data_IF_333292788261
#
_entry.id   IF_333292788261
#
_cell.length_a   1.000
_cell.length_b   1.000
_cell.length_c   1.000
_cell.angle_alpha   90.00
_cell.angle_beta   90.00
_cell.angle_gamma   90.00
#
_symmetry.space_group_name_H-M   'P 1'
#
loop_
_entity.id
_entity.type
_entity.pdbx_description
1 polymer ?
#
# COMPACT_ATOMS: atom_id res chain seq x y z
N UNK A 1 7.55 -2.00 30.17
CA UNK A 1 7.86 -3.63 29.98
C UNK A 1 8.53 -4.01 29.91
N UNK A 2 9.03 -4.98 30.57
CA UNK A 2 10.38 -5.61 30.12
C UNK A 2 9.55 -6.65 29.41
N UNK A 3 9.95 -6.81 28.23
CA UNK A 3 9.63 -8.51 27.54
C UNK A 3 10.07 -9.28 28.40
N UNK A 4 9.48 -10.50 29.14
CA UNK A 4 9.85 -11.33 29.71
C UNK A 4 10.81 -12.02 28.52
N UNK A 5 12.17 -12.61 28.55
CA UNK A 5 12.86 -13.29 27.92
C UNK A 5 12.41 -14.78 26.86
N UNK A 6 11.18 -15.01 27.72
CA UNK A 6 10.49 -16.36 27.53
C UNK A 6 9.18 -15.81 26.04
N UNK A 7 8.89 -14.38 26.15
CA UNK A 7 8.33 -13.85 24.87
C UNK A 7 9.25 -13.61 24.00
N UNK A 8 10.33 -13.07 23.58
CA UNK A 8 11.44 -12.73 22.32
C UNK A 8 12.25 -14.29 22.10
N UNK A 9 11.82 -15.37 22.85
CA UNK A 9 12.31 -16.89 22.40
C UNK A 9 10.89 -17.02 21.88
N UNK A 10 9.97 -16.96 22.42
CA UNK A 10 8.48 -17.28 21.44
C UNK A 10 8.19 -16.56 20.02
N UNK A 11 8.78 -15.35 20.08
CA UNK A 11 8.77 -14.40 18.49
C UNK A 11 9.14 -15.19 18.24
N UNK A 12 10.63 -15.16 18.51
CA UNK A 12 12.09 -15.54 17.35
C UNK A 12 11.64 -17.24 17.00
N UNK A 13 10.94 -17.99 18.19
CA UNK A 13 10.61 -19.54 17.47
C UNK A 13 9.76 -19.43 16.13
N UNK A 14 8.77 -18.57 16.35
CA UNK A 14 7.71 -18.66 15.61
C UNK A 14 8.32 -17.97 14.33
N UNK A 15 9.19 -16.70 14.65
CA UNK A 15 9.78 -16.24 12.92
C UNK A 15 10.45 -17.56 12.27
N UNK A 16 11.14 -17.90 13.02
CA UNK A 16 11.91 -18.89 12.55
C UNK A 16 10.82 -20.06 11.64
N UNK A 17 9.95 -20.74 12.40
CA UNK A 17 8.60 -21.73 11.82
C UNK A 17 7.92 -20.73 10.46
N UNK A 18 7.89 -19.67 11.07
CA UNK A 18 6.86 -19.00 9.99
C UNK A 18 8.02 -18.79 8.46
N UNK A 19 9.38 -18.90 8.77
CA UNK A 19 10.73 -18.46 7.43
C UNK A 19 10.37 -19.79 6.82
N UNK A 20 10.53 -20.88 7.67
CA UNK A 20 10.97 -22.30 7.27
C UNK A 20 9.37 -22.79 6.16
N UNK A 21 8.20 -22.47 6.68
CA UNK A 21 6.80 -23.10 6.30
C UNK A 21 6.69 -22.13 4.88
N UNK A 22 6.96 -20.92 5.12
CA UNK A 22 7.00 -19.49 3.88
C UNK A 22 7.77 -20.35 2.86
N UNK A 23 9.25 -20.27 3.24
CA UNK A 23 9.89 -21.43 1.86
C UNK A 23 9.62 -22.44 1.21
N UNK A 24 8.95 -23.68 1.79
CA UNK A 24 8.30 -24.52 1.13
C UNK A 24 6.97 -24.34 0.81
N UNK A 25 6.10 -23.28 1.08
CA UNK A 25 5.13 -22.86 0.09
C UNK A 25 5.56 -22.63 -0.89
N UNK A 26 6.47 -21.43 -0.40
CA UNK A 26 7.13 -20.52 -2.09
C UNK A 26 7.72 -21.72 -3.15
N UNK A 27 8.66 -22.79 -2.31
CA UNK A 27 8.80 -24.09 -3.47
C UNK A 27 7.66 -24.63 -4.04
N UNK A 28 6.75 -25.02 -3.45
CA UNK A 28 5.22 -25.82 -3.67
C UNK A 28 4.60 -25.00 -4.64
N UNK A 29 4.39 -23.32 -4.79
CA UNK A 29 3.73 -22.38 -5.75
C UNK A 29 4.65 -22.52 -7.08
N UNK A 30 5.90 -22.37 -6.85
CA UNK A 30 7.28 -22.26 -7.88
C UNK A 30 6.65 -23.39 -8.71
N UNK A 31 6.77 -24.83 -8.04
CA UNK A 31 6.46 -25.68 -8.85
C UNK A 31 5.31 -26.18 -9.31
N UNK A 32 3.90 -25.67 -8.88
CA UNK A 32 2.85 -25.92 -8.97
C UNK A 32 2.40 -24.85 -10.59
N UNK A 33 3.04 -23.75 -10.67
CA UNK A 33 2.77 -22.54 -11.67
C UNK A 33 3.96 -23.10 -12.73
N UNK A 34 4.70 -24.16 -12.54
CA UNK A 34 5.82 -24.47 -13.71
C UNK A 34 6.56 -23.39 -13.80
N UNK A 35 6.52 -22.60 -12.93
CA UNK A 35 7.40 -20.93 -12.86
C UNK A 35 7.91 -20.95 -11.81
N UNK A 36 9.80 -20.84 -11.74
CA UNK A 36 10.08 -20.57 -10.51
C UNK A 36 10.15 -19.37 -9.93
N UNK A 37 9.88 -17.91 -10.02
CA UNK A 37 9.87 -17.42 -9.60
C UNK A 37 8.26 -17.33 -8.92
N UNK A 38 7.61 -17.90 -9.18
CA UNK A 38 6.02 -18.09 -8.34
C UNK A 38 6.04 -17.80 -7.13
N UNK A 39 6.78 -18.85 -6.91
CA UNK A 39 6.94 -19.04 -5.27
C UNK A 39 7.41 -17.55 -4.28
N UNK A 40 8.84 -17.41 -5.02
CA UNK A 40 9.06 -15.78 -3.86
C UNK A 40 8.03 -14.39 -4.12
N UNK A 41 7.40 -14.45 -6.12
CA UNK A 41 6.34 -13.55 -5.99
C UNK A 41 5.39 -13.06 -4.87
N UNK A 42 4.58 -14.69 -4.45
CA UNK A 42 3.83 -15.12 -4.10
C UNK A 42 3.80 -14.99 -2.24
N UNK A 43 5.67 -14.98 -2.00
CA UNK A 43 5.57 -14.99 -0.69
C UNK A 43 6.18 -13.04 -0.62
N UNK A 44 6.11 -12.46 -1.06
CA UNK A 44 6.27 -11.06 -1.30
C UNK A 44 4.90 -10.75 -1.48
N UNK A 45 3.94 -11.09 -1.98
CA UNK A 45 2.63 -10.71 -1.88
C UNK A 45 1.99 -10.98 -0.93
N UNK A 46 2.19 -11.90 -0.03
CA UNK A 46 1.74 -12.11 1.18
C UNK A 46 2.12 -11.67 2.56
N UNK A 47 2.68 -10.28 2.15
CA UNK A 47 3.29 -9.45 3.42
C UNK A 47 1.57 -8.83 3.92
N UNK A 48 0.49 -8.94 3.94
CA UNK A 48 -0.84 -8.24 4.56
C UNK A 48 -0.65 -9.00 5.67
N UNK A 49 -0.79 -10.33 5.44
CA UNK A 49 -0.78 -11.81 6.12
C UNK A 49 -0.05 -11.57 7.13
N UNK A 50 1.29 -10.80 7.40
CA UNK A 50 2.06 -10.71 8.91
C UNK A 50 1.70 -9.44 9.64
N UNK A 51 1.52 -9.56 10.85
CA UNK A 51 1.47 -8.36 11.55
C UNK A 51 2.34 -7.37 11.61
N UNK A 52 2.34 -5.88 11.77
CA UNK A 52 3.33 -5.16 11.77
C UNK A 52 3.76 -5.40 13.66
N UNK A 53 4.74 -5.99 13.56
CA UNK A 53 5.75 -6.03 15.05
C UNK A 53 7.00 -5.78 14.33
N UNK A 54 7.24 -4.30 14.95
CA UNK A 54 8.77 -3.32 14.52
C UNK A 54 10.08 -4.41 15.46
N UNK A 55 10.77 -4.89 14.50
CA UNK A 55 11.86 -5.57 14.76
C UNK A 55 13.27 -4.25 14.68
N UNK A 56 14.30 -5.08 15.14
CA UNK A 56 15.55 -4.22 15.09
C UNK A 56 15.55 -3.33 13.73
N UNK A 57 16.04 -2.02 13.86
CA UNK A 57 16.81 -1.33 12.22
C UNK A 57 15.73 -0.72 11.35
N UNK A 58 14.32 -0.69 11.84
CA UNK A 58 13.24 -0.45 10.92
C UNK A 58 12.50 -0.87 9.93
N UNK A 59 12.96 -2.89 10.27
CA UNK A 59 12.47 -3.56 9.50
C UNK A 59 11.17 -3.99 10.75
N UNK A 60 10.03 -4.50 10.22
CA UNK A 60 9.33 -5.18 10.89
C UNK A 60 8.95 -6.26 10.68
N UNK A 61 8.03 -7.18 11.66
CA UNK A 61 7.98 -8.79 11.23
C UNK A 61 7.01 -8.87 9.43
N UNK A 62 6.50 -7.91 9.12
CA UNK A 62 5.56 -8.12 8.15
C UNK A 62 6.62 -7.95 7.15
N UNK A 63 8.07 -7.39 7.13
CA UNK A 63 9.27 -6.95 5.77
C UNK A 63 9.87 -8.64 6.45
N UNK A 64 9.72 -9.30 6.86
CA UNK A 64 10.55 -10.79 6.81
C UNK A 64 10.51 -11.76 5.35
N UNK A 65 8.71 -12.25 5.18
CA UNK A 65 8.30 -12.51 3.63
C UNK A 65 9.24 -12.06 2.55
N UNK A 66 9.00 -10.89 2.54
CA UNK A 66 9.16 -10.01 1.06
C UNK A 66 10.79 -9.58 1.16
N UNK A 67 11.77 -9.84 2.22
CA UNK A 67 13.40 -10.14 2.69
C UNK A 67 13.54 -11.64 2.17
N UNK A 68 12.77 -12.50 2.79
CA UNK A 68 12.74 -13.96 2.15
C UNK A 68 12.38 -14.30 0.65
N UNK A 69 11.68 -13.53 0.21
CA UNK A 69 10.72 -13.85 -1.38
C UNK A 69 12.05 -12.58 -2.20
N UNK A 70 12.34 -11.89 -1.62
CA UNK A 70 13.37 -11.37 -2.71
C UNK A 70 15.10 -11.73 -2.50
N UNK A 71 15.21 -12.64 -1.50
CA UNK A 71 16.74 -12.94 -1.39
C UNK A 71 16.30 -14.61 -2.67
N UNK A 72 15.33 -15.08 -2.75
CA UNK A 72 15.03 -16.30 -3.70
C UNK A 72 15.24 -15.60 -4.65
N UNK A 73 14.49 -14.73 -5.27
CA UNK A 73 14.37 -13.98 -6.40
C UNK A 73 15.78 -13.53 -7.15
N UNK A 74 17.11 -12.96 -5.89
CA UNK A 74 18.30 -12.58 -6.27
C UNK A 74 19.12 -13.80 -6.47
N UNK A 75 18.75 -14.57 -5.96
CA UNK A 75 19.51 -15.92 -5.73
C UNK A 75 19.12 -16.53 -7.17
N UNK A 76 18.54 -16.28 -7.75
CA UNK A 76 18.17 -17.42 -9.18
C UNK A 76 17.57 -16.16 -10.39
N UNK A 77 18.11 -15.24 -10.31
CA UNK A 77 17.63 -14.08 -11.37
C UNK A 77 19.07 -13.50 -11.80
N UNK A 78 19.53 -12.77 -12.86
CA UNK A 78 20.99 -12.29 -13.12
C UNK A 78 20.75 -11.22 -12.44
N UNK A 79 21.55 -10.48 -11.69
CA UNK A 79 21.86 -8.94 -11.20
C UNK A 79 20.92 -8.06 -12.16
N UNK A 80 20.30 -7.06 -11.82
CA UNK A 80 19.50 -6.21 -12.29
C UNK A 80 20.27 -5.29 -13.06
N UNK A 81 20.13 -5.25 -14.70
CA UNK A 81 21.23 -4.08 -15.33
C UNK A 81 20.23 -2.74 -15.08
N UNK A 82 20.81 -1.87 -15.31
CA UNK A 82 20.63 -0.27 -15.14
C UNK A 82 19.75 -0.03 -15.96
N UNK A 83 18.49 -0.19 -15.99
CA UNK A 83 17.66 0.69 -17.06
C UNK A 83 17.95 1.39 -17.84
N UNK A 84 17.85 1.35 -19.43
CA UNK A 84 18.04 2.28 -20.04
C UNK A 84 16.81 3.63 -20.07
N UNK A 85 15.28 3.43 -19.69
CA UNK A 85 14.61 4.03 -19.56
C UNK A 85 14.94 5.37 -18.88
N UNK A 86 14.48 6.77 -19.29
CA UNK A 86 15.43 7.86 -18.62
C UNK A 86 14.21 7.94 -17.49
N UNK A 87 12.96 7.88 -17.42
CA UNK A 87 12.06 7.73 -16.81
C UNK A 87 12.47 7.31 -14.84
N UNK A 88 13.03 6.09 -15.15
CA UNK A 88 13.08 4.93 -14.08
C UNK A 88 14.19 5.53 -13.96
N UNK A 89 15.06 6.20 -14.59
CA UNK A 89 16.25 6.41 -13.71
C UNK A 89 16.43 7.20 -12.98
N UNK A 90 15.47 8.67 -13.43
CA UNK A 90 15.24 10.05 -12.96
C UNK A 90 14.31 9.17 -11.32
N UNK A 91 13.69 8.34 -11.42
CA UNK A 91 13.38 7.85 -10.30
C UNK A 91 13.95 7.31 -9.06
N UNK A 92 15.10 6.39 -9.44
CA UNK A 92 16.07 5.75 -9.03
C UNK A 92 17.51 6.67 -8.58
N UNK A 93 17.55 7.80 -9.25
CA UNK A 93 18.29 8.89 -8.91
C UNK A 93 17.87 9.83 -7.01
N UNK A 94 15.89 9.79 -7.44
CA UNK A 94 15.57 10.66 -6.69
C UNK A 94 15.21 9.45 -4.96
N UNK A 95 15.17 8.53 -5.67
CA UNK A 95 15.34 7.55 -4.48
C UNK A 95 16.93 7.44 -3.97
N UNK A 96 17.88 7.30 -4.35
CA UNK A 96 19.08 7.57 -4.21
C UNK A 96 19.54 9.17 -2.57
N UNK A 97 18.97 10.24 -3.76
CA UNK A 97 18.31 11.49 -2.59
C UNK A 97 17.61 11.29 -1.72
N UNK A 98 16.47 10.45 -2.03
CA UNK A 98 15.96 10.39 -0.77
C UNK A 98 16.82 9.63 0.56
N UNK A 99 17.30 8.55 0.28
CA UNK A 99 18.80 8.08 0.90
C UNK A 99 19.67 8.80 1.71
N UNK A 100 20.24 9.27 0.97
CA UNK A 100 21.45 10.29 1.47
C UNK A 100 20.73 11.58 2.81
N UNK A 101 19.01 12.04 2.26
CA UNK A 101 18.63 12.82 2.91
C UNK A 101 18.13 11.90 4.41
N UNK A 102 18.00 11.08 3.85
CA UNK A 102 17.37 10.21 5.39
C UNK A 102 18.84 9.93 6.49
N UNK A 103 19.83 9.47 5.76
CA UNK A 103 20.87 9.43 6.12
C UNK A 103 21.34 10.29 6.98
N UNK A 104 21.38 11.41 6.11
CA UNK A 104 22.20 12.74 7.04
C UNK A 104 21.09 13.17 8.31
N UNK A 105 20.28 12.74 8.43
CA UNK A 105 19.01 13.20 8.87
C UNK A 105 19.27 12.08 10.00
N UNK A 106 19.54 11.17 10.02
CA UNK A 106 19.77 10.15 11.21
C UNK A 106 21.06 10.25 12.07
N UNK A 107 22.25 10.98 10.84
CA UNK A 107 23.45 11.07 11.61
C UNK A 107 23.30 12.79 12.53
N UNK A 108 22.56 13.59 12.10
CA UNK A 108 22.04 15.07 12.98
C UNK A 108 21.29 14.63 14.02
N UNK A 109 20.12 13.88 13.72
CA UNK A 109 19.70 13.06 15.08
C UNK A 109 19.48 12.18 15.40
N UNK A 110 20.31 11.30 15.13
CA UNK A 110 20.41 10.46 16.13
C UNK A 110 21.07 9.81 17.66
N UNK A 111 21.79 11.26 18.17
CA UNK A 111 22.01 11.32 19.48
C UNK A 111 22.80 10.49 19.99
N UNK A 112 22.48 9.26 20.54
CA UNK A 112 23.79 8.33 21.14
C UNK A 112 23.63 7.02 19.74
N UNK A 113 25.27 6.74 19.76
CA UNK A 113 25.47 5.65 19.05
C UNK A 113 24.27 4.59 18.68
N UNK A 114 23.77 3.81 19.22
CA UNK A 114 22.92 3.03 19.25
C UNK A 114 21.53 3.82 18.62
N UNK A 115 20.85 4.91 19.00
CA UNK A 115 20.22 5.53 18.11
C UNK A 115 20.45 6.19 16.61
N UNK A 116 21.54 6.25 16.39
CA UNK A 116 21.73 6.57 15.29
C UNK A 116 21.96 5.29 14.11
N UNK A 117 22.59 4.40 14.93
CA UNK A 117 22.45 3.15 14.23
C UNK A 117 21.28 2.39 13.83
N UNK A 118 20.06 2.64 14.26
CA UNK A 118 18.74 2.26 14.69
C UNK A 118 18.30 3.04 13.34
N UNK A 119 18.31 4.48 13.07
CA UNK A 119 17.94 5.69 12.24
C UNK A 119 18.51 4.88 11.04
N UNK A 120 19.97 4.89 11.04
CA UNK A 120 20.52 4.84 9.54
C UNK A 120 20.06 3.44 8.80
N UNK A 121 19.92 2.44 9.72
CA UNK A 121 19.39 0.79 9.67
C UNK A 121 17.14 1.43 8.77
N UNK A 122 16.86 2.05 9.40
CA UNK A 122 15.42 2.58 9.27
C UNK A 122 15.61 3.74 7.87
N UNK A 123 16.53 4.43 7.74
CA UNK A 123 17.36 4.92 6.60
C UNK A 123 17.14 4.38 5.16
N UNK A 124 18.02 3.26 5.10
CA UNK A 124 18.64 2.81 4.29
C UNK A 124 17.31 1.51 3.96
N UNK A 125 17.05 0.49 5.06
CA UNK A 125 16.64 -0.66 4.79
C UNK A 125 15.66 -1.00 3.37
N UNK A 126 13.97 0.19 4.23
CA UNK A 126 13.01 -0.24 3.60
C UNK A 126 13.27 0.58 2.35
N UNK A 127 13.58 1.48 1.64
CA UNK A 127 14.06 2.04 0.21
C UNK A 127 14.64 1.13 -0.28
N UNK A 128 15.85 0.21 0.14
CA UNK A 128 16.28 -0.47 -0.83
C UNK A 128 15.74 -1.77 -1.16
N UNK A 129 15.20 -2.26 0.23
CA UNK A 129 14.05 -3.50 -0.33
C UNK A 129 13.15 -3.40 -1.25
N UNK A 130 12.12 -1.89 -1.37
CA UNK A 130 11.37 -1.69 -2.30
C UNK A 130 12.01 -1.56 -3.31
N UNK A 131 12.80 -1.12 -3.99
CA UNK A 131 13.70 -1.28 -5.11
C UNK A 131 14.17 -3.00 -5.43
N UNK A 132 15.08 -3.36 -4.55
CA UNK A 132 14.80 -4.79 -4.78
C UNK A 132 13.94 -5.59 -5.28
N UNK A 133 12.95 -5.89 -4.73
CA UNK A 133 11.59 -6.29 -5.01
C UNK A 133 11.08 -5.51 -6.23
N UNK A 134 11.21 -4.12 -6.75
CA UNK A 134 10.51 -3.74 -8.24
C UNK A 134 11.76 -4.20 -9.23
N UNK A 135 12.97 -4.30 -8.99
CA UNK A 135 13.86 -4.74 -9.41
C UNK A 135 13.93 -5.86 -10.38
N UNK A 136 13.87 -6.70 -9.26
CA UNK A 136 13.99 -8.61 -9.34
C UNK A 136 12.53 -8.78 -9.47
N UNK A 137 11.66 -7.88 -9.72
CA UNK A 137 10.24 -8.66 -9.74
C UNK A 137 10.23 -8.16 -11.65
N UNK A 138 10.82 -7.06 -12.21
CA UNK A 138 11.17 -6.86 -13.36
C UNK A 138 12.04 -7.24 -14.19
N UNK A 139 12.61 -8.45 -13.83
CA UNK A 139 13.46 -9.20 -14.41
C UNK A 139 13.52 -10.62 -14.59
N UNK A 140 12.10 -11.23 -13.76
CA UNK A 140 11.58 -12.33 -14.06
C UNK A 140 10.95 -12.83 -15.64
N UNK A 141 11.25 -13.79 -15.74
CA UNK A 141 11.00 -14.20 -17.69
C UNK A 141 10.26 -15.14 -17.31
N UNK A 142 8.80 -15.60 -17.82
CA UNK A 142 8.11 -14.56 -19.08
C UNK A 142 7.57 -13.70 -18.43
N UNK A 143 7.52 -12.35 -19.44
CA UNK A 143 7.02 -11.17 -19.21
C UNK A 143 5.45 -11.00 -19.10
N UNK A 144 4.84 -11.89 -19.90
CA UNK A 144 3.24 -11.87 -19.78
C UNK A 144 2.99 -12.62 -18.80
N UNK A 145 4.10 -14.11 -18.51
CA UNK A 145 3.49 -14.80 -16.98
C UNK A 145 3.70 -13.87 -15.94
N UNK A 146 4.68 -13.28 -15.68
CA UNK A 146 5.29 -12.35 -14.44
C UNK A 146 3.77 -11.59 -14.11
N UNK A 147 3.22 -10.73 -15.03
CA UNK A 147 1.87 -9.75 -15.48
C UNK A 147 0.96 -10.38 -14.92
N UNK A 148 0.71 -11.40 -15.25
CA UNK A 148 -0.69 -12.53 -14.58
C UNK A 148 -0.79 -13.21 -13.60
N UNK A 149 0.90 -13.38 -12.88
CA UNK A 149 0.66 -13.90 -12.30
C UNK A 149 0.57 -13.15 -10.65
N UNK A 150 1.61 -12.28 -10.80
CA UNK A 150 1.31 -10.76 -10.16
C UNK A 150 0.16 -10.29 -10.01
N UNK A 151 -0.28 -10.05 -11.09
CA UNK A 151 -2.14 -9.03 -10.84
C UNK A 151 -2.92 -10.41 -10.03
N UNK A 152 -2.78 -11.64 -10.11
CA UNK A 152 -3.31 -12.97 -9.42
C UNK A 152 -3.12 -12.72 -8.12
N UNK A 153 -2.14 -12.91 -7.87
CA UNK A 153 -1.23 -12.95 -6.15
C UNK A 153 -1.79 -11.46 -5.34
N UNK A 154 -1.82 -10.23 -6.17
CA UNK A 154 -2.22 -9.15 -5.63
C UNK A 154 -3.81 -9.48 -5.62
N UNK A 155 -4.19 -9.70 -6.39
CA UNK A 155 -5.83 -9.89 -6.43
C UNK A 155 -6.37 -11.22 -5.70
N UNK A 156 -5.60 -12.01 -5.20
CA UNK A 156 -5.90 -13.41 -4.17
C UNK A 156 -5.24 -12.68 -2.64
N UNK A 157 -4.78 -11.89 -2.36
CA UNK A 157 -4.30 -11.18 -1.24
C UNK A 157 -5.32 -10.25 -1.00
N UNK A 158 -5.64 -9.30 -2.01
CA UNK A 158 -7.30 -8.17 -1.60
C UNK A 158 -8.53 -9.33 -1.43
N UNK A 159 -8.75 -10.48 -2.14
CA UNK A 159 -10.00 -10.96 -1.73
C UNK A 159 -9.66 -12.13 -0.41
N UNK A 160 -8.50 -12.27 -0.43
CA UNK A 160 -8.82 -13.04 1.39
C UNK A 160 -8.69 -11.72 2.42
N UNK A 161 -8.25 -11.44 2.06
CA UNK A 161 -8.59 -9.92 3.68
C UNK A 161 -9.51 -9.49 3.72
N UNK A 162 -10.51 -9.33 2.33
CA UNK A 162 -12.16 -9.25 2.17
C UNK A 162 -13.14 -10.25 2.92
N UNK A 163 -12.45 -11.19 2.92
CA UNK A 163 -13.18 -12.55 2.99
C UNK A 163 -13.20 -12.57 4.52
N UNK A 164 -11.61 -12.78 4.66
CA UNK A 164 -11.71 -12.54 6.62
C UNK A 164 -11.82 -11.50 7.29
N UNK A 165 -11.87 -10.38 6.70
CA UNK A 165 -12.77 -9.42 7.56
C UNK A 165 -13.99 -9.17 7.99
N UNK A 166 -14.77 -9.76 6.45
CA UNK A 166 -16.08 -9.77 5.93
C UNK A 166 -16.48 -10.77 7.36
N UNK A 167 -16.10 -12.33 7.69
CA UNK A 167 -16.12 -13.10 8.20
C UNK A 167 -15.92 -12.64 10.09
N UNK A 168 -14.44 -11.93 9.93
CA UNK A 168 -14.81 -11.17 11.40
C UNK A 168 -15.66 -10.33 11.94
N UNK A 169 -16.09 -9.36 10.99
CA UNK A 169 -17.27 -8.24 11.76
C UNK A 169 -18.30 -9.15 11.63
N UNK A 170 -18.79 -10.12 11.13
CA UNK A 170 -20.35 -10.99 11.59
C UNK A 170 -19.78 -11.78 12.20
N UNK A 171 -18.74 -12.32 12.45
CA UNK A 171 -18.11 -13.40 13.60
C UNK A 171 -17.48 -12.64 14.09
N UNK A 172 -17.36 -12.31 15.75
CA UNK A 172 -16.62 -11.93 16.34
C UNK A 172 -15.72 -12.67 16.86
N UNK A 173 -14.39 -12.61 16.29
CA UNK A 173 -13.05 -13.76 16.49
C UNK A 173 -12.57 -13.54 17.93
N UNK A 174 -11.92 -14.49 18.20
CA UNK A 174 -11.39 -14.69 19.91
C UNK A 174 -10.49 -13.20 19.84
N UNK A 175 -10.32 -12.71 20.69
CA UNK A 175 -9.57 -10.98 20.87
C UNK A 175 -9.46 -10.53 20.11
N UNK A 176 -10.37 -10.41 19.35
CA UNK A 176 -11.09 -9.03 18.23
C UNK A 176 -10.56 -9.15 17.25
N UNK A 177 -9.52 -10.85 16.11
CA UNK A 177 -8.94 -10.25 15.03
C UNK A 177 -9.41 -10.04 13.99
N UNK A 178 -9.01 -9.51 13.16
CA UNK A 178 -9.83 -9.15 12.22
C UNK A 178 -10.31 -7.34 12.37
N UNK A 179 -11.06 -6.83 13.66
CA UNK A 179 -11.58 -5.69 13.82
C UNK A 179 -11.04 -4.82 14.80
N UNK A 180 -10.04 -3.75 14.28
CA UNK A 180 -10.57 -2.12 14.94
C UNK A 180 -11.49 -1.94 15.73
N UNK A 181 -11.54 -2.29 17.30
CA UNK A 181 -12.72 -1.39 18.49
C UNK A 181 -12.87 0.06 17.81
N UNK A 182 -13.82 0.01 17.34
CA UNK A 182 -14.24 2.20 17.38
C UNK A 182 -14.06 2.67 19.01
N UNK A 183 -13.17 3.75 17.78
CA UNK A 183 -12.69 4.53 19.61
C UNK A 183 -13.21 5.35 20.25
N UNK A 184 -13.52 5.34 21.25
CA UNK A 184 -14.30 6.57 22.10
C UNK A 184 -14.81 7.69 21.50
N UNK A 185 -13.62 8.70 20.73
CA UNK A 185 -13.54 9.42 19.93
C UNK A 185 -14.18 9.52 18.72
N UNK A 186 -14.92 8.53 17.62
CA UNK A 186 -15.11 8.09 16.68
C UNK A 186 -17.03 8.28 17.08
N UNK A 187 -17.52 8.62 15.80
CA UNK A 187 -18.84 8.51 15.67
C UNK A 187 -19.63 7.54 15.51
N UNK A 188 -18.47 6.42 15.58
CA UNK A 188 -18.79 4.89 14.93
C UNK A 188 -19.10 4.48 16.67
N UNK A 189 -18.52 4.66 17.80
CA UNK A 189 -18.50 3.89 19.03
C UNK A 189 -19.75 3.47 19.09
N UNK A 190 -20.22 2.66 19.37
CA UNK A 190 -21.21 2.31 20.04
C UNK A 190 -22.62 1.81 19.02
N UNK A 191 -22.23 2.23 17.82
CA UNK A 191 -22.94 1.67 16.46
C UNK A 191 -22.60 0.74 16.08
N UNK A 192 -21.26 0.61 15.54
CA UNK A 192 -21.12 -1.02 14.47
C UNK A 192 -19.89 -1.81 15.95
N UNK A 193 -19.82 -2.68 15.89
CA UNK A 193 -18.77 -3.33 16.04
C UNK A 193 -17.52 -2.90 16.31
N UNK A 194 -17.03 -2.25 15.55
CA UNK A 194 -16.01 -2.04 15.11
C UNK A 194 -15.54 -1.57 13.91
N UNK A 195 -14.41 -1.42 13.13
CA UNK A 195 -13.68 -1.20 11.48
C UNK A 195 -13.29 -2.54 11.20
N UNK A 196 -13.09 -3.06 10.22
CA UNK A 196 -12.35 -3.82 9.40
C UNK A 196 -10.58 -4.03 9.59
N UNK A 197 -10.06 -4.34 10.10
CA UNK A 197 -8.70 -4.21 10.04
C UNK A 197 -7.64 -5.46 9.57
N UNK A 198 -8.52 -6.51 9.16
CA UNK A 198 -7.78 -7.27 8.39
C UNK A 198 -7.00 -8.66 8.82
N UNK A 199 -6.23 -9.37 8.44
CA UNK A 199 -5.77 -10.54 9.47
C UNK A 199 -5.30 -10.26 10.53
N UNK A 200 -4.39 -9.33 10.61
CA UNK A 200 -3.21 -9.29 11.48
C UNK A 200 -3.38 -8.27 12.17
N UNK A 201 -4.26 -7.28 11.82
CA UNK A 201 -3.95 -6.10 12.94
C UNK A 201 -3.86 -4.96 12.31
N UNK A 202 -3.84 -4.69 10.69
CA UNK A 202 -3.73 -3.68 9.94
C UNK A 202 -4.72 -2.14 10.58
N UNK A 203 -4.46 -1.18 10.54
CA UNK A 203 -5.22 0.04 10.92
C UNK A 203 -5.97 -0.18 9.63
N UNK A 204 -7.17 -0.42 9.81
CA UNK A 204 -8.35 0.12 9.00
C UNK A 204 -7.89 0.67 7.64
N UNK A 205 -6.90 2.28 7.75
CA UNK A 205 -6.68 2.63 6.90
C UNK A 205 -5.59 2.51 6.04
N UNK A 206 -4.87 1.62 6.60
CA UNK A 206 -3.67 0.72 5.56
C UNK A 206 -4.53 -0.57 5.00
N UNK A 207 -5.86 -1.03 5.79
CA UNK A 207 -5.97 -2.42 4.86
C UNK A 207 -7.19 -1.43 4.02
N UNK A 208 -7.39 -0.20 4.08
CA UNK A 208 -8.13 0.35 3.06
C UNK A 208 -7.26 0.92 1.66
N UNK A 209 -6.23 1.05 2.40
CA UNK A 209 -5.17 1.47 1.32
C UNK A 209 -4.79 0.49 0.48
N UNK A 210 -4.39 -1.17 1.07
CA UNK A 210 -4.26 -2.77 0.60
C UNK A 210 -5.22 -2.66 -0.72
N UNK A 211 -6.83 -2.46 -0.35
CA UNK A 211 -7.74 -2.75 -0.73
C UNK A 211 -7.77 -1.61 -2.19
N UNK A 212 -7.54 -0.32 -2.20
CA UNK A 212 -7.15 0.88 -3.31
C UNK A 212 -6.09 0.10 -4.59
N UNK A 213 -5.32 -0.55 -3.89
CA UNK A 213 -4.32 -1.28 -4.62
C UNK A 213 -4.56 -2.79 -5.26
N UNK A 214 -5.42 -3.60 -4.34
CA UNK A 214 -5.64 -4.99 -4.37
C UNK A 214 -6.99 -4.63 -6.11
N UNK A 215 -8.00 -4.10 -5.36
CA UNK A 215 -9.64 -3.98 -6.60
C UNK A 215 -8.92 -4.00 -7.71
N UNK A 216 -8.27 -2.55 -8.30
CA UNK A 216 -7.82 -2.48 -9.54
C UNK A 216 -7.39 -3.84 -10.06
N UNK A 217 -6.61 -4.70 -9.17
CA UNK A 217 -5.82 -5.97 -10.02
C UNK A 217 -6.86 -7.16 -10.04
N UNK A 218 -8.02 -7.41 -9.13
CA UNK A 218 -8.96 -7.83 -9.22
C UNK A 218 -10.19 -7.82 -10.08
N UNK A 219 -10.53 -6.25 -10.73
CA UNK A 219 -11.38 -5.96 -11.65
C UNK A 219 -10.91 -6.05 -13.00
N UNK A 220 -9.16 -5.97 -13.04
CA UNK A 220 -8.88 -6.56 -14.20
C UNK A 220 -8.88 -8.24 -14.32
N UNK A 221 -8.29 -8.65 -13.44
CA UNK A 221 -8.77 -10.27 -13.46
C UNK A 221 -10.26 -10.42 -14.06
N UNK A 222 -10.97 -9.61 -13.32
CA UNK A 222 -12.53 -10.39 -13.66
C UNK A 222 -12.99 -9.85 -15.34
N UNK A 223 -12.23 -8.70 -15.72
CA UNK A 223 -12.12 -8.54 -17.01
C UNK A 223 -11.15 -9.50 -18.22
N UNK A 224 -10.36 -10.01 -17.47
CA UNK A 224 -9.81 -10.78 -18.65
C UNK A 224 -9.86 -12.08 -18.64
N UNK A 225 -10.94 -13.05 -18.13
CA UNK A 225 -10.93 -14.14 -18.31
C UNK A 225 -12.87 -14.45 -18.77
N UNK A 226 -13.34 -15.50 -18.87
CA UNK A 226 -13.97 -15.91 -19.59
C UNK A 226 -15.22 -16.76 -18.32
N UNK A 227 -16.52 -17.52 -18.57
CA UNK A 227 -17.10 -18.05 -18.61
C UNK A 227 -16.95 -17.91 -16.60
N UNK A 228 -16.91 -19.36 -15.60
CA UNK A 228 -17.14 -19.18 -14.09
C UNK A 228 -15.95 -18.03 -13.37
N UNK A 229 -14.70 -18.19 -14.27
CA UNK A 229 -13.81 -17.75 -13.39
C UNK A 229 -13.96 -16.33 -13.32
N UNK A 230 -14.48 -15.03 -14.51
CA UNK A 230 -14.77 -13.81 -14.47
C UNK A 230 -16.15 -13.56 -12.95
N UNK A 231 -16.82 -14.44 -13.13
CA UNK A 231 -17.70 -14.24 -12.56
C UNK A 231 -17.26 -14.46 -10.85
N UNK A 232 -16.32 -15.74 -10.34
CA UNK A 232 -15.69 -15.26 -9.47
C UNK A 232 -14.98 -14.46 -8.68
N UNK A 233 -13.99 -13.62 -9.49
CA UNK A 233 -13.44 -12.52 -9.69
C UNK A 233 -14.47 -10.99 -9.51
N UNK A 234 -15.30 -11.41 -10.54
CA UNK A 234 -16.10 -10.07 -10.12
C UNK A 234 -17.17 -10.38 -8.68
N UNK A 235 -17.53 -11.53 -7.80
CA UNK A 235 -17.91 -11.76 -7.15
C UNK A 235 -16.51 -11.50 -5.82
N UNK A 236 -15.30 -11.31 -6.18
CA UNK A 236 -14.17 -11.42 -4.89
C UNK A 236 -14.32 -9.92 -5.26
N UNK A 237 -14.39 -8.91 -6.08
CA UNK A 237 -14.30 -7.64 -6.56
C UNK A 237 -15.21 -6.76 -5.59
N UNK A 238 -16.38 -7.84 -5.64
CA UNK A 238 -17.65 -7.09 -4.91
C UNK A 238 -17.08 -6.81 -3.29
N UNK A 239 -16.35 -8.72 -2.75
CA UNK A 239 -16.47 -8.72 -1.32
C UNK A 239 -15.32 -7.74 -0.75
N UNK A 240 -14.54 -7.36 -2.16
CA UNK A 240 -13.18 -6.22 -1.21
C UNK A 240 -14.13 -5.00 -1.46
N UNK A 241 -14.89 -4.33 -1.93
CA UNK A 241 -15.78 -3.30 -2.02
C UNK A 241 -16.72 -3.18 -0.54
N UNK A 242 -17.32 -4.09 -0.35
CA UNK A 242 -17.93 -4.12 0.90
C UNK A 242 -17.41 -4.02 1.89
N UNK A 243 -15.89 -5.08 1.71
CA UNK A 243 -14.66 -4.65 3.16
C UNK A 243 -14.21 -3.51 3.31
N UNK A 244 -14.12 -3.01 1.85
CA UNK A 244 -13.48 -1.70 1.98
C UNK A 244 -14.59 -0.36 2.59
N UNK A 245 -15.60 -0.59 2.41
CA UNK A 245 -16.58 0.32 2.78
C UNK A 245 -16.89 0.17 4.63
N UNK A 246 -16.56 -1.28 5.02
CA UNK A 246 -16.58 -1.60 6.38
C UNK A 246 -15.08 -1.41 6.99
N UNK A 247 -14.03 -0.69 6.51
CA UNK A 247 -12.94 0.27 7.11
C UNK A 247 -13.36 1.38 7.48
N UNK A 248 -14.40 1.62 6.91
CA UNK A 248 -14.59 3.15 7.37
C UNK A 248 -13.92 4.09 6.98
N UNK A 249 -12.63 4.35 5.92
CA UNK A 249 -11.68 5.24 5.62
C UNK A 249 -12.34 6.03 4.46
N UNK A 250 -12.15 7.45 4.49
CA UNK A 250 -13.05 8.10 3.46
C UNK A 250 -12.61 7.94 2.30
N UNK A 251 -10.97 8.48 2.39
CA UNK A 251 -10.36 8.32 1.55
C UNK A 251 -10.07 6.95 0.73
N UNK A 252 -10.14 6.20 1.16
CA UNK A 252 -9.60 4.75 0.69
C UNK A 252 -11.10 4.49 -0.60
N UNK A 253 -12.36 4.80 0.68
CA UNK A 253 -13.35 4.95 0.03
C UNK A 253 -13.80 5.32 -1.23
N UNK A 254 -13.71 6.85 -1.27
CA UNK A 254 -13.86 7.56 -2.12
C UNK A 254 -12.92 7.15 -3.95
N UNK A 255 -10.97 6.33 -3.27
CA UNK A 255 -10.51 5.81 -4.44
C UNK A 255 -11.01 5.06 -4.73
N UNK A 256 -11.49 3.83 -3.78
CA UNK A 256 -12.02 2.30 -4.62
C UNK A 256 -13.01 2.40 -5.17
N UNK A 257 -14.00 3.38 -5.29
CA UNK A 257 -15.60 3.70 -6.18
C UNK A 257 -14.81 4.71 -7.27
N UNK A 258 -13.37 5.26 -7.18
CA UNK A 258 -13.03 5.62 -8.52
C UNK A 258 -12.38 5.16 -9.32
N UNK A 259 -12.33 4.23 -9.24
CA UNK A 259 -11.15 2.72 -9.99
C UNK A 259 -12.76 2.29 -10.78
N UNK A 260 -13.51 1.09 -10.21
CA UNK A 260 -14.44 0.75 -11.49
C UNK A 260 -14.78 2.20 -11.83
N UNK A 261 -15.03 3.05 -11.79
CA UNK A 261 -15.65 4.16 -12.71
C UNK A 261 -15.00 4.61 -13.63
N UNK A 262 -13.16 4.63 -13.63
CA UNK A 262 -12.58 4.83 -14.78
C UNK A 262 -12.36 3.67 -15.36
N UNK A 263 -12.64 2.34 -15.00
CA UNK A 263 -12.40 1.37 -15.78
C UNK A 263 -13.85 1.15 -17.17
N UNK A 264 -15.09 1.40 -16.15
CA UNK A 264 -15.77 1.99 -16.91
C UNK A 264 -16.51 2.96 -18.26
N UNK A 265 -15.58 3.44 -17.57
CA UNK A 265 -15.22 5.12 -18.88
C UNK A 265 -14.14 4.65 -19.87
N UNK A 266 -13.54 3.88 -19.71
CA UNK A 266 -12.33 3.20 -20.54
C UNK A 266 -12.68 2.84 -21.65
N UNK A 267 -13.66 1.50 -21.02
CA UNK A 267 -14.08 0.52 -21.76
C UNK A 267 -15.94 0.81 -22.48
N UNK A 268 -16.10 2.00 -21.71
CA UNK A 268 -17.49 2.85 -22.78
C UNK A 268 -18.57 1.99 -22.32
N UNK A 269 -18.58 1.58 -20.99
CA UNK A 269 -19.74 0.85 -20.89
C UNK A 269 -20.80 1.96 -19.80
N UNK A 270 -21.63 2.35 -20.53
CA UNK A 270 -22.29 3.93 -19.94
C UNK A 270 -23.12 3.46 -18.61
N UNK A 271 -23.94 2.50 -19.53
CA UNK A 271 -25.30 2.00 -18.26
C UNK A 271 -24.83 1.54 -17.35
N UNK A 272 -23.53 0.63 -17.22
CA UNK A 272 -23.22 -0.27 -15.85
C UNK A 272 -22.45 1.66 -15.09
N UNK A 273 -22.25 2.38 -15.52
CA UNK A 273 -21.17 3.32 -14.86
C UNK A 273 -23.07 4.17 -14.28
N UNK A 274 -23.62 4.30 -15.05
CA UNK A 274 -24.93 5.08 -14.28
C UNK A 274 -25.41 4.17 -12.94
N UNK A 275 -25.35 3.18 -13.31
CA UNK A 275 -25.71 2.12 -12.20
C UNK A 275 -24.77 1.84 -10.78
N UNK A 276 -23.43 2.17 -11.24
CA UNK A 276 -22.14 2.14 -10.09
C UNK A 276 -21.92 3.52 -9.04
N UNK A 277 -22.34 4.57 -10.04
CA UNK A 277 -22.53 6.11 -9.82
C UNK A 277 -23.48 5.80 -8.80
N UNK A 278 -24.78 5.21 -9.05
CA UNK A 278 -26.21 5.55 -7.99
C UNK A 278 -25.95 4.65 -7.09
N UNK A 279 -25.10 3.29 -7.47
CA UNK A 279 -24.70 2.90 -6.08
C UNK A 279 -23.81 3.22 -5.35
N UNK A 280 -22.45 4.51 -5.67
CA UNK A 280 -21.73 5.09 -5.15
C UNK A 280 -22.36 5.47 -4.32
N UNK A 281 -23.33 6.43 -4.76
CA UNK A 281 -23.89 7.84 -4.13
C UNK A 281 -24.88 6.94 -3.15
N UNK A 282 -25.32 5.82 -2.99
CA UNK A 282 -26.48 5.13 -1.97
C UNK A 282 -25.59 5.01 -0.96
N UNK A 283 -23.86 3.96 -1.17
CA UNK A 283 -23.26 4.00 -0.36
C UNK A 283 -23.03 5.07 0.65
N UNK A 284 -22.29 6.01 0.06
CA UNK A 284 -22.22 7.50 0.28
C UNK A 284 -23.16 7.64 1.50
N UNK A 285 -24.58 7.80 0.72
CA UNK A 285 -25.34 8.54 1.44
C UNK A 285 -25.78 7.61 2.80
N UNK A 286 -25.74 6.63 3.05
CA UNK A 286 -25.99 5.52 3.76
C UNK A 286 -24.72 5.93 4.84
N UNK A 287 -23.73 6.05 4.43
CA UNK A 287 -22.64 6.71 4.97
C UNK A 287 -22.84 7.85 5.71
N UNK A 288 -23.45 8.96 4.82
CA UNK A 288 -23.70 10.57 5.77
C UNK A 288 -24.77 10.01 6.92
N UNK A 289 -25.58 9.43 6.34
CA UNK A 289 -27.20 9.08 7.04
C UNK A 289 -26.90 7.94 8.62
N UNK A 290 -26.08 7.41 8.45
CA UNK A 290 -25.28 6.61 9.10
C UNK A 290 -24.82 7.29 10.41
N UNK A 291 -23.83 8.24 10.03
CA UNK A 291 -23.01 9.41 10.88
C UNK A 291 -24.03 10.14 11.49
N UNK A 292 -25.40 10.42 11.15
CA UNK A 292 -26.05 11.28 11.42
C UNK A 292 -27.04 10.65 12.89
N UNK A 293 -27.18 9.87 12.73
CA UNK A 293 -28.14 8.96 13.73
C UNK A 293 -27.75 8.70 15.23
N UNK A 294 -26.77 8.99 15.19
CA UNK A 294 -25.90 8.33 16.95
C UNK A 294 -24.78 9.79 17.24
N UNK A 295 -24.77 10.88 16.72
CA UNK A 295 -24.05 12.15 17.12
C UNK A 295 -24.75 12.89 18.63
N UNK A 296 -25.65 12.19 19.24
CA UNK A 296 -26.61 13.19 20.12
C UNK A 296 -26.24 12.87 21.97
N UNK A 297 -25.36 12.22 21.84
CA UNK A 297 -24.51 12.27 23.11
C UNK A 297 -23.90 12.61 24.13
N UNK A 298 -23.16 13.59 23.44
CA UNK A 298 -22.39 14.56 24.36
C UNK A 298 -22.51 16.23 24.11
N UNK A 299 -22.65 16.59 25.51
CA UNK A 299 -23.05 18.18 26.76
C UNK A 299 -23.11 19.10 25.41
N UNK A 300 -23.06 19.09 24.38
CA UNK A 300 -22.97 20.74 23.32
C UNK A 300 -24.63 21.40 23.82
N UNK A 301 -24.66 22.33 24.37
CA UNK A 301 -25.85 23.29 24.28
C UNK A 301 -26.62 23.14 22.85
N UNK A 302 -27.68 22.85 23.35
CA UNK A 302 -28.82 23.05 22.47
C UNK A 302 -28.84 23.72 21.69
N UNK A 303 -28.80 24.65 20.31
CA UNK A 303 -28.75 25.84 19.96
C UNK A 303 -28.08 25.94 18.13
N UNK A 304 -27.29 24.87 18.06
CA UNK A 304 -26.31 25.63 16.59
C UNK A 304 -26.42 24.30 15.71
N UNK A 305 -27.13 24.60 14.64
CA UNK A 305 -27.73 23.63 13.01
C UNK A 305 -26.10 23.61 13.06
N UNK A 306 -25.00 24.68 12.83
CA UNK A 306 -23.82 24.99 11.91
C UNK A 306 -22.74 23.84 12.61
N UNK A 307 -22.74 24.08 14.11
CA UNK A 307 -22.38 23.16 14.72
C UNK A 307 -21.80 21.65 14.45
N UNK A 308 -23.44 20.99 14.42
CA UNK A 308 -23.38 19.69 14.16
C UNK A 308 -23.29 19.06 13.26
N UNK A 309 -23.00 20.90 11.77
CA UNK A 309 -22.36 20.02 11.00
C UNK A 309 -20.98 20.18 10.68
N UNK A 310 -20.20 20.98 11.44
CA UNK A 310 -18.70 20.95 11.48
C UNK A 310 -18.12 20.20 12.40
N UNK A 311 -18.82 19.78 13.55
CA UNK A 311 -18.10 18.79 14.26
C UNK A 311 -18.11 17.51 13.95
N UNK A 312 -19.09 17.02 12.65
CA UNK A 312 -19.02 15.87 12.05
C UNK A 312 -17.73 15.75 11.01
N UNK A 313 -17.41 16.99 10.37
CA UNK A 313 -16.71 16.30 9.68
C UNK A 313 -15.03 16.44 10.20
N UNK A 314 -15.27 17.01 11.56
CA UNK A 314 -13.80 16.82 12.79
C UNK A 314 -13.69 15.49 13.22
N UNK A 315 -13.67 14.73 12.75
CA UNK A 315 -12.56 13.29 13.47
C UNK A 315 -11.53 14.02 14.00
N UNK A 316 -10.86 13.78 15.34
CA UNK A 316 -10.52 14.89 15.93
C UNK A 316 -8.54 14.46 15.25
N UNK A 317 -8.60 13.86 14.22
CA UNK A 317 -7.11 14.39 13.01
C UNK A 317 -7.65 14.81 11.94
N UNK A 318 -7.37 16.64 12.79
CA UNK A 318 -7.74 17.15 11.13
C UNK A 318 -6.06 17.23 10.38
N UNK A 319 -6.40 17.02 9.50
CA UNK A 319 -5.45 16.71 8.00
C UNK A 319 -4.63 17.70 7.92
N UNK A 320 -5.49 18.65 7.93
CA UNK A 320 -4.90 20.60 7.68
C UNK A 320 -4.35 20.62 8.81
N UNK A 321 -4.17 20.43 9.80
CA UNK A 321 -3.48 20.95 11.51
C UNK A 321 -2.40 19.99 11.34
N UNK A 322 -2.08 18.79 10.68
CA UNK A 322 -0.96 17.33 10.40
C UNK A 322 0.13 18.17 9.57
N UNK A 323 -0.74 18.46 8.41
CA UNK A 323 0.32 19.07 7.08
C UNK A 323 0.26 20.40 7.86
N UNK A 324 -0.05 21.62 8.00
CA UNK A 324 0.58 22.89 8.46
C UNK A 324 2.04 22.12 9.62
N UNK A 325 1.43 21.53 10.27
CA UNK A 325 2.38 21.26 11.51
C UNK A 325 3.92 20.71 10.73
N UNK A 326 3.57 19.49 9.60
CA UNK A 326 4.93 18.98 9.37
C UNK A 326 5.29 20.20 8.07
N UNK A 327 4.64 21.09 7.70
CA UNK A 327 5.56 22.42 6.92
C UNK A 327 5.87 22.90 8.00
N UNK A 328 5.13 23.68 8.97
CA UNK A 328 6.29 24.34 9.86
C UNK A 328 7.82 23.65 10.14
N UNK A 329 7.47 22.55 10.45
CA UNK A 329 8.65 21.45 10.88
C UNK A 329 9.36 21.51 9.89
N UNK A 330 9.16 21.62 8.66
CA UNK A 330 10.01 21.52 7.24
C UNK A 330 10.66 22.61 7.36
N UNK A 331 10.30 23.85 7.55
CA UNK A 331 10.74 24.94 7.35
C UNK A 331 11.43 25.35 8.26
N UNK A 332 11.37 24.91 9.69
CA UNK A 332 12.33 24.91 11.20
C UNK A 332 13.87 24.37 10.75
N UNK A 333 13.67 23.12 10.25
CA UNK A 333 14.51 22.02 10.31
C UNK A 333 14.97 22.21 8.62
N UNK A 334 14.72 22.71 7.65
CA UNK A 334 15.15 22.61 6.33
C UNK A 334 16.22 21.84 6.03
N UNK A 335 17.43 21.14 6.48
CA UNK A 335 18.43 20.86 6.02
C UNK A 335 18.11 19.11 6.13
N UNK A 336 18.26 18.58 7.32
CA UNK A 336 17.98 17.57 8.05
C UNK A 336 17.02 17.25 8.14
N UNK A 337 15.70 17.93 8.65
CA UNK A 337 14.73 17.64 9.72
C UNK A 337 14.97 17.47 10.90
N UNK A 338 14.05 16.58 11.37
CA UNK A 338 14.03 16.21 12.79
C UNK A 338 14.15 15.02 13.30
N UNK A 339 14.84 14.04 12.13
CA UNK A 339 14.59 12.47 12.38
C UNK A 339 13.79 12.08 11.89
N UNK A 340 13.92 10.37 11.38
CA UNK A 340 12.89 9.44 10.88
C UNK A 340 12.21 9.27 12.28
N UNK A 341 10.84 8.99 12.38
CA UNK A 341 9.78 8.65 13.15
C UNK A 341 9.33 9.51 14.55
N UNK A 342 10.01 10.87 14.91
CA UNK A 342 10.39 11.70 15.43
C UNK A 342 9.61 13.13 15.37
N UNK A 343 8.38 12.82 14.79
CA UNK A 343 7.12 14.12 14.24
C UNK A 343 6.23 14.03 15.94
N UNK A 344 6.05 13.06 16.17
CA UNK A 344 5.05 12.60 17.71
C UNK A 344 5.54 13.38 19.30
N UNK A 345 6.89 13.36 18.61
CA UNK A 345 7.84 13.76 19.85
C UNK A 345 8.15 14.94 19.96
N UNK A 346 8.41 15.96 18.34
CA UNK A 346 8.19 17.56 18.45
C UNK A 346 7.30 17.91 18.86
N UNK A 347 5.89 17.14 18.39
CA UNK A 347 4.53 18.02 18.18
C UNK A 347 4.12 17.89 20.13
N UNK A 348 4.73 16.89 21.09
CA UNK A 348 5.06 17.27 22.08
C UNK A 348 6.01 18.02 23.10
N UNK A 349 7.01 18.05 22.98
CA UNK A 349 7.92 18.90 23.16
C UNK A 349 7.47 20.61 23.25
N UNK A 350 6.66 21.02 21.87
CA UNK A 350 6.47 22.40 21.78
C UNK A 350 5.18 22.68 20.97
N UNK A 351 3.99 21.98 21.74
CA UNK A 351 2.68 22.28 21.41
C UNK A 351 2.35 23.86 20.83
N UNK A 352 2.06 24.50 21.38
CA UNK A 352 2.13 25.90 21.04
C UNK A 352 2.73 26.17 19.83
N UNK A 353 4.23 25.71 19.17
CA UNK A 353 4.52 25.68 17.65
C UNK A 353 3.94 24.48 16.49
N UNK A 354 3.68 23.62 17.06
CA UNK A 354 3.39 22.46 16.13
C UNK A 354 2.37 21.75 16.09
N UNK A 355 1.76 21.86 17.46
CA UNK A 355 0.51 20.84 17.90
C UNK A 355 -1.19 21.97 17.66
N UNK A 356 -0.70 22.80 18.06
CA UNK A 356 -1.80 23.25 18.14
C UNK A 356 -1.69 24.85 16.89
N UNK A 357 -2.55 24.58 15.71
CA UNK A 357 -2.43 25.16 14.80
C UNK A 357 -3.97 25.80 14.32
N UNK A 358 -3.64 26.53 13.34
CA UNK A 358 -5.15 27.68 12.48
C UNK A 358 -6.14 26.68 12.42
N UNK A 359 -5.83 25.35 12.38
CA UNK A 359 -6.78 24.12 11.65
C UNK A 359 -7.10 22.81 12.60
N UNK A 360 -6.90 23.42 14.02
CA UNK A 360 -7.05 22.65 15.23
C UNK A 360 -5.42 21.67 15.53
N UNK A 361 -5.84 20.55 16.24
CA UNK A 361 -4.93 19.98 17.00
C UNK A 361 -4.05 18.78 15.81
N UNK A 362 -2.69 19.08 15.83
CA UNK A 362 -1.81 18.20 15.50
C UNK A 362 -1.22 17.05 16.51
N UNK A 363 -1.98 15.81 16.39
CA UNK A 363 -1.48 14.41 17.47
C UNK A 363 -0.94 13.78 16.89
N UNK A 364 0.19 13.68 15.50
CA UNK A 364 0.81 12.23 15.32
C UNK A 364 1.24 13.08 13.95
N UNK A 365 1.50 11.75 12.88
CA UNK A 365 2.79 12.12 12.19
C UNK A 365 1.66 12.77 10.65
N UNK A 366 2.56 13.44 10.05
CA UNK A 366 1.57 14.67 9.14
C UNK A 366 0.84 13.64 7.97
N UNK A 367 0.82 12.26 7.96
CA UNK A 367 -0.34 11.25 7.09
C UNK A 367 -0.25 12.13 5.64
N UNK A 368 0.81 12.85 5.47
CA UNK A 368 1.17 12.87 3.77
C UNK A 368 2.69 12.43 3.38
N UNK A 369 2.42 11.85 2.63
CA UNK A 369 4.06 11.02 2.26
C UNK A 369 5.65 11.74 2.36
N UNK A 370 5.04 13.54 1.49
CA UNK A 370 6.33 14.21 1.01
C UNK A 370 6.21 15.54 2.01
N UNK A 371 5.02 15.64 2.88
CA UNK A 371 5.11 16.58 3.99
C UNK A 371 5.82 15.59 5.13
N UNK A 372 5.66 14.72 5.06
CA UNK A 372 6.20 13.65 6.42
C UNK A 372 8.02 13.52 6.13
N UNK A 373 8.45 13.23 4.87
CA UNK A 373 9.81 13.37 4.50
C UNK A 373 10.26 14.66 4.64
N UNK A 374 10.07 15.64 4.26
CA UNK A 374 9.95 16.90 4.56
C UNK A 374 10.35 17.30 5.99
N UNK A 375 9.29 16.65 6.82
CA UNK A 375 9.89 16.92 8.41
C UNK A 375 10.24 16.19 8.79
N UNK A 376 11.15 15.08 8.54
CA UNK A 376 11.43 14.12 9.05
C UNK A 376 13.64 14.52 8.49
N UNK A 377 13.50 14.45 7.17
CA UNK A 377 14.81 15.13 6.57
C UNK A 377 14.74 16.63 5.56
N UNK A 378 14.24 17.09 5.74
CA UNK A 378 14.12 18.39 5.73
C UNK A 378 14.04 18.61 4.78
N UNK A 379 14.19 19.87 3.56
CA UNK A 379 13.71 20.25 1.70
C UNK A 379 14.37 18.82 1.16
N UNK A 380 15.26 18.59 1.09
CA UNK A 380 16.00 18.15 -0.02
C UNK A 380 15.01 15.84 0.22
N UNK A 381 14.81 16.04 1.00
CA UNK A 381 13.88 14.82 1.38
C UNK A 381 12.40 15.42 0.72
N UNK A 382 11.79 16.43 0.89
CA UNK A 382 10.15 16.73 0.34
C UNK A 382 10.59 16.93 -1.41
N UNK A 383 11.36 17.22 -1.36
CA UNK A 383 11.54 17.14 -3.35
C UNK A 383 11.65 15.90 -3.86
N UNK A 384 12.78 14.76 -3.34
CA UNK A 384 12.92 13.75 -3.73
C UNK A 384 11.79 12.37 -3.61
N UNK A 385 11.36 13.01 -2.38
CA UNK A 385 9.53 12.19 -2.28
C UNK A 385 8.75 12.46 -3.44
N UNK A 386 8.73 14.16 -3.45
CA UNK A 386 8.00 14.73 -4.40
C UNK A 386 8.09 14.03 -6.25
N UNK A 387 9.51 14.12 -6.41
CA UNK A 387 10.37 13.34 -7.51
C UNK A 387 9.81 12.36 -7.90
N UNK A 388 9.55 11.22 -6.94
CA UNK A 388 9.32 9.81 -6.76
C UNK A 388 8.46 9.72 -6.75
N UNK A 389 7.30 10.39 -6.45
CA UNK A 389 5.91 10.02 -6.78
C UNK A 389 5.21 11.16 -8.03
N UNK A 390 5.80 12.00 -8.54
CA UNK A 390 5.28 12.40 -9.81
C UNK A 390 6.18 11.39 -10.99
N UNK A 391 6.76 10.92 -10.85
CA UNK A 391 7.92 9.94 -11.45
C UNK A 391 7.00 8.28 -11.68
N UNK A 392 6.88 7.78 -10.81
CA UNK A 392 5.98 7.05 -10.46
C UNK A 392 4.63 7.55 -11.14
N UNK A 393 3.70 8.21 -11.37
CA UNK A 393 2.67 8.58 -11.89
C UNK A 393 2.46 9.04 -13.15
N UNK A 394 3.85 9.20 -13.51
CA UNK A 394 4.31 9.20 -15.09
C UNK A 394 4.32 7.94 -15.39
N UNK A 395 4.21 6.69 -14.54
CA UNK A 395 4.87 5.64 -14.67
C UNK A 395 3.19 5.25 -15.10
N UNK A 396 2.59 5.39 -14.10
CA UNK A 396 1.11 5.39 -14.04
C UNK A 396 0.29 5.50 -15.51
N UNK A 397 0.46 7.07 -16.00
CA UNK A 397 0.01 7.27 -17.07
C UNK A 397 0.15 6.53 -18.49
N UNK A 398 1.68 6.43 -18.56
CA UNK A 398 2.42 5.43 -19.34
C UNK A 398 1.59 3.91 -19.83
N UNK A 399 1.16 3.40 -18.65
CA UNK A 399 0.45 2.10 -18.57
C UNK A 399 -1.41 2.35 -19.02
N UNK A 400 -1.97 3.20 -18.27
CA UNK A 400 -3.28 3.70 -18.40
C UNK A 400 -3.12 4.15 -20.16
N UNK A 401 -2.55 4.40 -20.40
CA UNK A 401 -2.05 4.78 -22.05
C UNK A 401 -2.02 3.63 -22.89
N UNK A 402 -1.27 2.66 -22.65
CA UNK A 402 -0.53 1.35 -23.14
C UNK A 402 -1.70 0.45 -23.35
N UNK A 403 -2.44 0.47 -21.98
CA UNK A 403 -3.74 -0.67 -21.64
C UNK A 403 -4.90 0.14 -22.25
N UNK A 404 -5.07 1.32 -22.32
CA UNK A 404 -6.19 1.94 -23.17
C UNK A 404 -5.81 1.45 -24.44
N UNK A 405 -5.00 1.50 -25.34
CA UNK A 405 -4.53 1.44 -26.98
C UNK A 405 -4.63 -0.03 -27.49
N UNK A 406 -4.16 -0.57 -26.35
CA UNK A 406 -4.01 -2.63 -26.41
C UNK A 406 -5.68 -3.15 -26.15
N UNK A 407 -6.33 -2.22 -25.25
CA UNK A 407 -7.24 -2.48 -24.73
C UNK A 407 -7.03 -3.69 -23.70
N UNK A 408 -5.82 -3.86 -22.94
CA UNK A 408 -5.39 -4.62 -21.90
C UNK A 408 -5.84 -4.28 -20.16
N UNK A 409 -7.06 -5.00 -19.40
CA UNK A 409 -7.21 -4.56 -18.86
C UNK A 409 -6.63 -4.75 -17.82
N UNK A 410 -5.19 -5.67 -17.47
CA UNK A 410 -4.21 -5.60 -16.54
C UNK A 410 -3.34 -4.23 -16.17
N UNK A 411 -3.26 -3.80 -17.70
CA UNK A 411 -2.05 -2.58 -17.94
C UNK A 411 -3.07 -1.51 -17.23
N UNK A 412 -4.60 -1.31 -17.29
CA UNK A 412 -5.51 -0.45 -16.64
C UNK A 412 -5.68 -0.65 -15.14
N UNK A 413 -5.52 -2.27 -14.96
CA UNK A 413 -5.35 -2.06 -13.70
C UNK A 413 -4.07 -1.54 -12.62
N UNK A 414 -3.09 -2.45 -13.08
CA UNK A 414 -1.91 -1.71 -12.96
C UNK A 414 -2.10 0.04 -12.80
N UNK A 415 -2.12 0.55 -13.37
CA UNK A 415 -2.30 2.26 -14.02
C UNK A 415 -3.31 2.82 -12.67
N UNK A 416 -3.85 2.12 -12.58
CA UNK A 416 -5.43 2.71 -11.47
C UNK A 416 -4.50 2.23 -9.62
N UNK A 417 -4.34 0.76 -9.97
CA UNK A 417 -3.43 0.56 -8.43
C UNK A 417 -2.46 1.38 -8.06
N UNK A 418 -1.56 2.09 -9.12
CA UNK A 418 -0.38 2.68 -8.73
C UNK A 418 -1.21 4.03 -8.52
N UNK A 419 -2.09 4.49 -9.22
CA UNK A 419 -2.54 6.09 -9.04
C UNK A 419 -3.20 6.27 -8.00
N UNK A 420 -4.03 5.04 -7.24
CA UNK A 420 -4.42 5.10 -6.85
C UNK A 420 -3.87 4.98 -4.60
N UNK A 421 -2.53 4.14 -4.86
CA UNK A 421 -1.54 4.00 -4.21
C UNK A 421 -1.06 5.53 -3.74
N UNK A 422 -0.79 5.93 -4.96
CA UNK A 422 0.01 7.39 -4.83
C UNK A 422 -0.86 8.85 -4.48
N UNK A 423 -2.44 8.53 -4.68
CA UNK A 423 -3.21 9.30 -4.16
C UNK A 423 -3.50 9.14 -2.69
N UNK A 424 -4.13 7.93 -2.25
CA UNK A 424 -3.80 7.54 -0.90
C UNK A 424 -2.89 8.28 -0.20
N UNK A 425 -1.77 8.02 -0.83
CA UNK A 425 0.02 8.58 -0.11
C UNK A 425 -0.63 10.24 0.26
N UNK A 426 -0.88 10.92 -0.14
CA UNK A 426 -1.37 11.95 0.05
C UNK A 426 -2.37 12.50 1.06
N UNK A 427 -2.72 10.97 1.49
CA UNK A 427 -4.06 11.40 2.59
C UNK A 427 -3.08 10.09 4.06
N UNK A 428 -2.51 9.16 3.46
CA UNK A 428 -1.41 8.56 4.38
C UNK A 428 0.00 8.06 4.08
N UNK A 429 0.83 7.96 5.17
CA UNK A 429 2.46 7.83 4.95
C UNK A 429 2.31 6.33 4.38
N UNK A 430 1.88 5.84 2.81
CA UNK A 430 2.10 4.31 2.65
C UNK A 430 3.41 3.95 1.88
N UNK A 431 4.59 4.89 1.91
CA UNK A 431 5.79 4.07 1.50
C UNK A 431 6.17 3.79 3.16
N UNK A 432 6.22 4.25 4.37
CA UNK A 432 6.18 3.84 5.79
C UNK A 432 5.18 2.65 5.75
N UNK A 433 4.65 2.13 4.80
CA UNK A 433 3.82 1.24 5.76
C UNK A 433 4.06 -0.53 4.82
N UNK A 434 5.17 -1.09 5.11
CA UNK A 434 5.67 -2.23 4.78
C UNK A 434 4.75 -2.96 3.84
N UNK A 435 3.27 -3.16 4.08
CA UNK A 435 2.20 -3.97 3.46
C UNK A 435 2.45 -3.28 2.28
N UNK A 436 1.82 -2.12 1.90
CA UNK A 436 1.23 -1.22 0.97
C UNK A 436 2.21 -0.76 -0.06
N UNK A 437 3.30 -0.77 0.99
CA UNK A 437 4.90 -0.28 -0.48
C UNK A 437 5.44 -1.49 -1.18
N UNK A 438 5.56 -2.70 -0.75
CA UNK A 438 5.80 -3.88 -1.20
C UNK A 438 4.86 -4.25 -2.15
N UNK A 439 3.85 -4.10 -1.81
CA UNK A 439 2.64 -4.36 -3.12
C UNK A 439 2.65 -3.59 -4.09
N UNK A 440 2.73 -1.90 -4.37
CA UNK A 440 3.17 -1.36 -4.96
C UNK A 440 4.47 -1.41 -5.85
N UNK A 441 5.47 -1.68 -4.89
CA UNK A 441 6.95 -2.21 -5.81
C UNK A 441 6.56 -3.25 -6.68
N UNK A 442 5.72 -4.62 -6.30
CA UNK A 442 6.16 -5.82 -7.07
C UNK A 442 4.61 -5.37 -7.99
N UNK A 443 3.92 -4.58 -8.21
CA UNK A 443 3.33 -3.77 -9.25
C UNK A 443 3.74 -2.89 -10.37
N UNK A 444 4.63 -2.21 -9.43
CA UNK A 444 5.81 -1.10 -10.74
C UNK A 444 7.00 -2.66 -11.24
N UNK A 445 7.21 -3.61 -10.77
CA UNK A 445 8.43 -4.45 -11.04
C UNK A 445 7.91 -4.99 -12.13
N UNK A 446 6.47 -5.73 -12.00
CA UNK A 446 5.45 -6.61 -12.60
C UNK A 446 5.16 -5.88 -14.23
N UNK A 447 5.00 -4.58 -14.60
CA UNK A 447 4.58 -3.62 -15.14
C UNK A 447 5.57 -2.52 -16.06
N UNK A 448 6.53 -2.55 -14.94
CA UNK A 448 7.33 -1.15 -15.65
C UNK A 448 8.70 -1.47 -16.69
N UNK A 449 8.68 -2.69 -16.86
CA UNK A 449 10.03 -3.02 -18.10
C UNK A 449 8.67 -2.34 -19.14
N UNK A 450 9.35 -1.61 -20.15
CA UNK A 450 8.47 -1.84 -21.50
C UNK A 450 8.65 -3.00 -22.32
N UNK A 451 8.29 -3.28 -23.54
CA UNK A 451 8.24 -4.73 -24.42
C UNK A 451 9.79 -4.72 -24.69
N UNK A 452 10.50 -5.22 -23.48
CA UNK A 452 12.15 -5.64 -23.88
C UNK A 452 11.97 -6.17 -25.37
N UNK A 453 12.59 -5.48 -25.83
CA UNK A 453 13.08 -5.94 -27.50
C UNK A 453 13.19 -7.17 -27.25
N UNK A 454 12.33 -8.28 -27.82
CA UNK A 454 12.41 -9.50 -27.38
C UNK A 454 13.81 -9.89 -28.26
N UNK A 455 15.03 -10.78 -27.97
CA UNK A 455 16.12 -10.97 -28.75
C UNK A 455 15.69 -11.18 -30.16
N UNK A 456 15.82 -10.64 -30.72
CA UNK A 456 14.90 -10.75 -32.45
C UNK A 456 15.43 -11.75 -32.96
N UNK A 457 14.33 -12.92 -32.89
CA UNK A 457 14.41 -14.45 -32.88
C UNK A 457 15.29 -14.71 -34.54
N UNK A 458 15.47 -13.62 -35.18
CA UNK A 458 16.12 -13.92 -36.20
C UNK A 458 17.42 -14.24 -36.14
N UNK A 459 17.80 -15.20 -35.75
CA UNK A 459 18.32 -16.73 -36.30
C UNK A 459 17.25 -17.18 -36.68
N UNK A 460 17.38 -17.24 -38.06
CA UNK A 460 16.59 -18.26 -38.75
C UNK A 460 17.86 -19.39 -39.37
N UNK A 461 17.98 -20.25 -38.78
CA UNK A 461 18.63 -21.61 -39.44
C UNK A 461 17.72 -23.36 -39.12
N UNK A 462 16.95 -24.05 -39.84
CA UNK A 462 16.97 -25.16 -39.83
C UNK A 462 16.02 -25.82 -38.73
N UNK A 463 15.16 -26.61 -38.77
CA UNK A 463 15.11 -26.95 -40.16
C UNK A 463 12.96 -28.09 -39.89
N UNK A 464 12.67 -28.15 -41.11
CA UNK A 464 11.37 -28.33 -41.01
C UNK A 464 11.64 -29.79 -40.55
N UNK A 465 10.41 -29.46 -39.50
CA UNK A 465 9.84 -31.14 -38.98
C UNK A 465 8.42 -31.18 -40.02
N UNK A 466 8.13 -31.58 -40.68
CA UNK A 466 7.05 -31.99 -41.19
C UNK A 466 6.13 -33.43 -40.35
N UNK A 467 5.56 -33.26 -40.12
CA UNK A 467 4.33 -34.74 -39.47
C UNK A 467 4.13 -34.28 -37.83
N UNK A 468 3.16 -34.42 -37.20
CA UNK A 468 2.13 -35.11 -37.96
C UNK A 468 0.84 -34.56 -37.01
N UNK A 469 -0.39 -34.97 -36.85
CA UNK A 469 -1.67 -34.32 -35.94
C UNK A 469 -1.72 -35.26 -35.02
N UNK A 470 -2.11 -35.03 -33.46
CA UNK A 470 -3.18 -35.20 -32.73
C UNK A 470 -3.73 -34.36 -32.22
#
# INVERSE_FOLDING_TARGET
MPTDLANRIALLGGAIVLLVAAGLLARLISRRAGWEPAGPIALIAAVPFVPYVPLISGLSLDDLLPIVGLAMLAWRSPVPRITTDTLLRVILLAVAVTILARVLSALVNGGEVAGTLSMLAKAVARPVLLVGIAGYTAMAIPEEMRRRFVALAIASVGTFEAAFGLIAFAVPLPGGVGIEAARRLTSLYGVCPGRIAGTMGLSPNHLGAVFVVTLPMTIGQAMSRTGWQRWAWTVAAVLQVVALVLTFTRSSILLGLVVPLVFLLVYRKVVMLVFMAAASIAVLFVMLSLGCAVGSGGHGLPGDPLDVVGGRFSDGNDRLALWYAAAHITLDYPIAGIGLGNMDSVLKADPERYSRTPYGTATNSAHNTILLAGAETGVAGALAAAAINIGIALVALRYAWRGWKRRDPLLVAAALAIGGFLAQGMFNNLFEVGATGVLLALVLGAFATGPGTQPNEGNPMGEAVTGRPI
#
